data_IF_837789980830
#
_entry.id   IF_837789980830
#
_cell.length_a   1.000
_cell.length_b   1.000
_cell.length_c   1.000
_cell.angle_alpha   90.00
_cell.angle_beta   90.00
_cell.angle_gamma   90.00
#
_symmetry.space_group_name_H-M   'P 1'
#
loop_
_entity.id
_entity.type
_entity.pdbx_description
1 polymer ?
#
# COMPACT_ATOMS: atom_id res chain seq x y z
N UNK A 1 -0.39 -25.17 -13.55
CA UNK A 1 -0.04 -23.63 -13.94
C UNK A 1 1.38 -23.81 -13.68
N UNK A 2 1.88 -22.50 -15.14
CA UNK A 2 3.07 -22.50 -15.13
C UNK A 2 3.50 -21.38 -14.26
N UNK A 3 4.45 -20.85 -13.61
CA UNK A 3 4.82 -19.85 -12.85
C UNK A 3 4.63 -18.56 -13.70
N UNK A 4 4.98 -18.75 -15.05
CA UNK A 4 5.45 -17.60 -16.10
C UNK A 4 3.86 -17.09 -16.63
N UNK A 5 2.68 -18.33 -16.59
CA UNK A 5 1.35 -17.69 -17.23
C UNK A 5 1.02 -16.44 -15.46
N UNK A 6 1.43 -16.90 -14.74
CA UNK A 6 0.96 -16.08 -13.23
C UNK A 6 1.25 -15.25 -13.41
N UNK A 7 2.53 -15.12 -13.97
CA UNK A 7 3.51 -13.70 -13.71
C UNK A 7 2.55 -13.14 -14.94
N UNK A 8 2.49 -13.25 -15.76
CA UNK A 8 1.91 -12.28 -16.79
C UNK A 8 0.44 -11.73 -16.69
N UNK A 9 -0.49 -12.51 -15.77
CA UNK A 9 -1.80 -12.67 -15.52
C UNK A 9 -2.09 -11.55 -14.21
N UNK A 10 -1.00 -11.37 -13.28
CA UNK A 10 -0.93 -10.43 -12.39
C UNK A 10 0.11 -9.52 -12.66
N UNK A 11 0.80 -9.21 -13.48
CA UNK A 11 2.12 -8.64 -13.88
C UNK A 11 1.49 -7.00 -13.53
N UNK A 12 0.89 -6.47 -13.57
CA UNK A 12 0.47 -5.16 -13.19
C UNK A 12 0.63 -4.63 -11.87
N UNK A 13 0.11 -5.68 -11.22
CA UNK A 13 -0.07 -5.76 -8.98
C UNK A 13 1.40 -6.02 -8.95
N UNK A 14 1.76 -7.05 -9.14
CA UNK A 14 2.99 -7.23 -9.23
C UNK A 14 4.12 -6.22 -9.44
N UNK A 15 3.95 -5.49 -10.22
CA UNK A 15 4.80 -4.09 -10.73
C UNK A 15 4.83 -3.10 -9.46
N UNK A 16 3.31 -2.67 -9.44
CA UNK A 16 2.93 -1.56 -8.70
C UNK A 16 3.25 -2.52 -7.03
N UNK A 17 3.39 -3.63 -6.36
CA UNK A 17 3.84 -4.11 -5.19
C UNK A 17 5.41 -4.33 -5.25
N UNK A 18 6.13 -4.71 -6.05
CA UNK A 18 7.65 -4.47 -6.20
C UNK A 18 8.06 -2.83 -5.88
N UNK A 19 7.19 -2.22 -6.68
CA UNK A 19 7.78 -0.06 -6.78
C UNK A 19 7.24 0.05 -5.18
N UNK A 20 6.50 -0.57 -4.44
CA UNK A 20 6.06 -0.33 -3.20
C UNK A 20 7.22 -0.42 -2.42
N UNK A 21 7.08 -1.91 -2.37
CA UNK A 21 8.74 -2.24 -1.37
C UNK A 21 9.84 -1.67 -1.95
N UNK A 22 10.41 -1.42 -2.80
CA UNK A 22 11.42 -1.42 -3.14
C UNK A 22 11.85 0.20 -2.48
N UNK A 23 10.29 1.55 -2.86
CA UNK A 23 10.56 2.26 -2.34
C UNK A 23 10.47 3.05 -0.66
N UNK A 24 9.50 1.63 -0.42
CA UNK A 24 9.26 1.95 0.79
C UNK A 24 10.85 1.30 1.59
N UNK A 25 11.37 0.69 1.09
CA UNK A 25 12.83 -0.10 1.92
C UNK A 25 13.52 1.28 1.56
N UNK A 26 13.72 1.84 0.16
CA UNK A 26 14.78 3.01 0.32
C UNK A 26 14.37 3.81 1.60
N UNK A 27 12.89 4.56 1.59
CA UNK A 27 12.44 5.61 2.08
C UNK A 27 12.78 5.09 3.97
N UNK A 28 12.26 4.23 4.75
CA UNK A 28 12.26 4.01 5.60
C UNK A 28 13.46 4.16 6.87
N UNK A 29 14.06 3.82 6.21
CA UNK A 29 15.75 3.88 7.63
C UNK A 29 15.90 5.55 7.95
N UNK A 30 15.57 7.00 6.85
CA UNK A 30 15.55 8.00 6.52
C UNK A 30 14.39 8.34 7.44
N UNK A 31 13.20 8.11 7.31
CA UNK A 31 11.95 8.59 7.33
C UNK A 31 11.60 8.31 9.08
N UNK A 32 12.20 7.11 9.24
CA UNK A 32 12.07 6.55 10.89
C UNK A 32 12.90 7.26 11.60
N UNK A 33 14.28 7.29 11.06
CA UNK A 33 15.41 8.04 12.29
C UNK A 33 14.85 10.08 12.43
N UNK A 34 14.47 10.33 11.13
CA UNK A 34 13.63 11.92 11.30
C UNK A 34 12.84 11.66 12.35
N UNK A 35 11.81 11.01 12.03
CA UNK A 35 10.68 10.61 12.95
C UNK A 35 10.88 10.64 14.66
N UNK A 36 11.60 9.54 14.88
CA UNK A 36 12.13 9.32 16.38
C UNK A 36 12.99 10.24 16.84
N UNK A 37 13.68 11.15 15.87
CA UNK A 37 14.27 12.08 16.26
C UNK A 37 13.50 13.58 16.99
N UNK A 38 12.56 12.85 16.61
CA UNK A 38 11.56 13.90 17.12
C UNK A 38 10.46 13.88 18.01
N UNK A 39 10.18 12.64 18.20
CA UNK A 39 8.49 12.12 18.64
C UNK A 39 9.51 11.39 20.16
N UNK A 40 8.66 11.76 21.05
CA UNK A 40 8.47 10.99 22.49
C UNK A 40 8.45 9.55 22.51
N UNK A 41 9.03 8.40 23.20
CA UNK A 41 9.12 7.02 23.24
C UNK A 41 7.35 6.67 23.34
N UNK A 42 6.35 7.18 23.75
CA UNK A 42 5.47 7.59 24.56
C UNK A 42 4.23 7.68 22.88
N UNK A 43 4.98 8.73 22.30
CA UNK A 43 4.10 8.46 20.81
C UNK A 43 4.92 7.69 20.00
N UNK A 44 5.64 7.39 19.85
CA UNK A 44 6.26 5.65 19.08
C UNK A 44 5.42 4.78 19.28
N UNK A 45 5.64 4.26 20.92
CA UNK A 45 4.41 3.33 21.22
C UNK A 45 3.11 3.35 20.91
N UNK A 46 2.69 4.85 20.83
CA UNK A 46 0.91 4.70 20.48
C UNK A 46 0.99 4.52 18.91
N UNK A 47 2.00 4.81 18.22
CA UNK A 47 2.00 4.53 16.50
C UNK A 47 2.16 3.24 16.48
N UNK A 48 2.59 2.34 17.29
CA UNK A 48 3.01 1.31 17.18
C UNK A 48 1.49 0.56 17.32
N UNK A 49 0.70 0.76 19.06
CA UNK A 49 -0.42 0.13 19.38
C UNK A 49 -1.61 0.27 18.20
N UNK A 50 -1.56 1.91 17.85
CA UNK A 50 -2.70 2.03 16.72
C UNK A 50 -2.41 1.25 15.52
N UNK A 51 -1.40 1.19 14.65
CA UNK A 51 -1.37 0.52 14.00
C UNK A 51 -1.34 -1.36 13.80
N UNK A 52 -1.07 -1.61 14.94
CA UNK A 52 -1.70 -2.84 15.37
C UNK A 52 -3.00 -3.39 15.95
N UNK A 53 -3.16 -2.55 16.75
CA UNK A 53 -4.67 -2.21 17.09
C UNK A 53 -6.01 -1.66 15.69
N UNK A 54 -5.97 -0.85 14.84
CA UNK A 54 -6.27 -0.37 13.98
C UNK A 54 -6.50 -1.44 13.10
N UNK A 55 -5.07 -2.39 12.29
CA UNK A 55 -5.62 -3.10 11.50
C UNK A 55 -6.52 -4.51 11.82
N UNK A 56 -6.23 -4.92 13.61
CA UNK A 56 -7.19 -5.90 13.86
C UNK A 56 -8.80 -5.54 13.69
N UNK A 57 -9.15 -4.47 14.05
CA UNK A 57 -10.11 -4.52 14.80
C UNK A 57 -11.06 -3.63 13.23
N UNK A 58 -10.08 -3.07 12.18
CA UNK A 58 -10.95 -2.93 10.81
C UNK A 58 -10.44 -4.29 10.23
N UNK A 59 -9.65 -5.28 10.11
CA UNK A 59 -9.91 -6.48 9.46
C UNK A 59 -10.91 -7.26 10.12
N UNK A 60 -11.50 -7.01 11.31
CA UNK A 60 -13.08 -7.30 11.96
C UNK A 60 -13.98 -6.80 11.72
N UNK A 61 -14.47 -5.54 11.40
CA UNK A 61 -14.85 -5.24 10.64
C UNK A 61 -15.57 -5.27 9.27
N UNK A 62 -14.28 -5.81 8.63
CA UNK A 62 -14.46 -6.03 7.01
C UNK A 62 -14.99 -7.46 6.53
N UNK A 63 -14.38 -8.56 7.58
CA UNK A 63 -14.96 -9.34 7.30
C UNK A 63 -16.66 -9.44 7.35
N UNK A 64 -17.41 -8.42 7.71
CA UNK A 64 -18.96 -8.75 7.91
C UNK A 64 -19.51 -7.63 6.28
N UNK A 65 -18.88 -6.71 5.73
CA UNK A 65 -18.90 -6.03 5.15
C UNK A 65 -17.89 -5.70 3.69
N UNK A 66 -17.79 -6.92 2.99
CA UNK A 66 -16.15 -6.61 1.60
C UNK A 66 -17.46 -6.82 0.87
N UNK A 67 -18.49 -7.23 0.69
CA UNK A 67 -19.29 -7.21 -0.59
C UNK A 67 -19.99 -5.68 -0.85
N UNK A 68 -20.52 -4.77 -0.14
CA UNK A 68 -20.71 -3.34 0.00
C UNK A 68 -19.58 -2.84 -0.22
N UNK A 69 -18.21 -2.72 -0.21
CA UNK A 69 -17.60 -2.01 -0.19
C UNK A 69 -16.49 -2.17 -1.56
N UNK A 70 -16.42 -3.56 -2.30
CA UNK A 70 -16.23 -3.77 -3.63
C UNK A 70 -16.66 -2.41 -5.31
N UNK A 71 -17.90 -1.95 -5.08
CA UNK A 71 -17.90 -1.08 -5.79
C UNK A 71 -16.89 0.18 -5.14
N UNK A 72 -16.71 0.63 -4.30
CA UNK A 72 -15.98 1.91 -3.60
C UNK A 72 -14.91 1.97 -3.84
N UNK A 73 -13.90 1.10 -4.38
CA UNK A 73 -12.56 0.72 -4.66
C UNK A 73 -12.06 1.59 -5.31
N UNK A 74 -12.48 1.23 -6.67
CA UNK A 74 -12.23 2.61 -7.17
C UNK A 74 -12.09 4.09 -7.17
N UNK A 75 -13.17 4.86 -6.19
CA UNK A 75 -12.52 6.09 -6.02
C UNK A 75 -12.35 5.91 -4.55
N UNK A 76 -12.10 4.58 -3.55
CA UNK A 76 -10.88 5.15 -2.14
C UNK A 76 -9.82 5.26 -3.25
N UNK A 77 -9.28 4.51 -4.03
CA UNK A 77 -7.65 4.59 -4.60
C UNK A 77 -7.93 5.73 -5.02
N UNK A 78 -8.44 6.05 -6.04
CA UNK A 78 -8.25 7.08 -6.91
C UNK A 78 -8.29 9.01 -5.31
N UNK A 79 -9.07 8.63 -4.82
CA UNK A 79 -8.78 9.80 -3.54
C UNK A 79 -7.91 9.67 -2.25
N UNK A 80 -7.00 8.45 -2.36
CA UNK A 80 -5.66 7.64 -1.72
C UNK A 80 -4.72 8.35 -2.53
N UNK A 81 -4.66 8.18 -3.87
CA UNK A 81 -3.41 8.33 -4.58
C UNK A 81 -4.03 10.16 -4.88
N UNK A 82 -4.56 10.78 -4.72
CA UNK A 82 -5.02 12.21 -5.07
C UNK A 82 -4.21 13.01 -3.53
N UNK A 83 -4.62 12.28 -1.96
CA UNK A 83 -4.20 12.20 -0.77
C UNK A 83 -2.76 12.49 -1.02
N UNK A 84 -1.94 10.69 -1.25
CA UNK A 84 -0.52 11.43 -1.73
C UNK A 84 0.02 12.16 -2.16
N UNK A 85 -0.45 12.69 -3.10
CA UNK A 85 0.34 13.82 -4.10
C UNK A 85 0.41 15.00 -3.04
N UNK A 86 -1.11 15.60 -2.39
CA UNK A 86 -1.53 16.56 -1.17
C UNK A 86 -0.48 16.27 -0.52
N UNK A 87 0.12 15.21 0.05
CA UNK A 87 0.95 15.02 1.34
C UNK A 87 2.47 14.96 1.18
N UNK A 88 2.75 14.84 -0.27
CA UNK A 88 3.87 14.65 -0.72
C UNK A 88 4.30 16.75 -1.20
N UNK A 89 3.40 17.28 -1.71
CA UNK A 89 3.83 18.44 -1.62
C UNK A 89 3.48 19.26 -0.76
N UNK A 90 2.72 18.62 0.64
CA UNK A 90 3.16 19.12 1.93
C UNK A 90 4.48 19.27 2.56
N UNK A 91 4.64 17.79 2.74
CA UNK A 91 5.70 17.43 3.11
C UNK A 91 6.85 17.48 2.58
N UNK A 92 7.26 18.08 1.19
CA UNK A 92 7.80 19.01 0.94
C UNK A 92 8.64 20.09 0.98
N UNK A 93 6.99 20.70 0.90
CA UNK A 93 7.22 22.18 1.19
C UNK A 93 7.46 22.40 2.59
N UNK A 94 7.02 22.27 4.06
CA UNK A 94 7.38 22.29 5.01
C UNK A 94 8.93 21.34 5.53
N UNK A 95 8.64 20.24 5.47
CA UNK A 95 9.73 19.52 5.87
C UNK A 95 9.96 19.35 7.28
N UNK A 96 8.74 19.37 7.96
CA UNK A 96 8.08 19.51 9.43
C UNK A 96 7.69 18.38 9.20
N UNK A 97 8.83 17.22 10.23
CA UNK A 97 8.55 15.44 9.98
C UNK A 97 7.60 15.14 11.80
N UNK A 98 6.85 15.97 12.68
CA UNK A 98 6.30 15.87 13.34
C UNK A 98 4.65 16.04 12.62
N UNK A 99 4.08 17.09 11.88
CA UNK A 99 3.23 16.83 10.92
C UNK A 99 3.43 16.03 9.75
N UNK A 100 4.58 15.45 9.18
CA UNK A 100 4.65 14.32 8.31
C UNK A 100 4.34 12.83 9.04
N UNK A 101 4.26 13.10 10.48
CA UNK A 101 3.96 11.82 10.99
C UNK A 101 2.63 11.90 11.48
N UNK A 102 1.98 12.92 11.70
CA UNK A 102 0.37 13.13 12.23
C UNK A 102 -0.52 12.63 10.94
N UNK A 103 0.34 13.24 9.82
CA UNK A 103 -0.01 12.95 8.39
C UNK A 103 -0.53 11.66 7.98
N UNK A 104 0.58 10.96 8.34
CA UNK A 104 1.31 9.60 7.99
C UNK A 104 0.12 9.10 8.57
N UNK A 105 -0.21 9.11 9.99
CA UNK A 105 -0.75 7.99 10.61
C UNK A 105 -2.43 7.94 10.60
N UNK A 106 -2.75 9.36 9.75
CA UNK A 106 -4.12 9.30 9.30
C UNK A 106 -4.45 8.76 8.19
N UNK A 107 -3.33 8.87 7.27
CA UNK A 107 -3.06 8.25 6.17
C UNK A 107 -3.63 6.78 6.34
N UNK A 108 -2.37 6.33 7.15
CA UNK A 108 -2.47 4.80 7.49
C UNK A 108 -3.78 4.46 7.95
N UNK A 109 -4.53 5.26 8.96
CA UNK A 109 -5.84 4.88 9.88
C UNK A 109 -6.92 4.87 8.21
N UNK A 110 -7.07 5.85 7.53
CA UNK A 110 -7.95 6.36 6.67
C UNK A 110 -8.28 6.06 5.66
N UNK A 111 -6.82 5.73 4.73
CA UNK A 111 -6.69 5.01 3.58
C UNK A 111 -6.18 3.52 3.51
N UNK A 112 -4.96 3.75 4.35
CA UNK A 112 -3.90 2.12 3.86
C UNK A 112 -5.22 1.14 5.22
N UNK A 113 -5.66 1.55 6.26
CA UNK A 113 -6.62 0.11 6.74
C UNK A 113 -7.31 -0.23 6.28
N UNK A 114 -8.54 0.99 5.10
CA UNK A 114 -9.76 0.60 4.17
C UNK A 114 -9.33 -0.19 3.24
N UNK A 115 -8.19 0.58 2.19
CA UNK A 115 -8.24 0.49 0.60
C UNK A 115 -7.17 -1.05 0.95
N UNK A 116 -6.28 -1.73 1.96
CA UNK A 116 -6.14 -2.70 2.06
C UNK A 116 -6.79 -3.64 1.98
N UNK A 117 -7.80 -3.59 2.81
CA UNK A 117 -9.28 -4.05 2.85
C UNK A 117 -10.25 -4.72 1.87
N UNK A 118 -10.47 -2.93 1.15
CA UNK A 118 -11.13 -2.95 0.26
C UNK A 118 -10.31 -3.72 -0.60
N UNK A 119 -9.36 -3.92 -1.10
CA UNK A 119 -8.42 -4.65 -2.32
C UNK A 119 -8.22 -5.92 -1.59
N UNK A 120 -7.84 -6.73 -0.43
CA UNK A 120 -8.66 -7.72 -0.05
C UNK A 120 -9.66 -8.57 -0.35
N UNK A 121 -10.71 -7.77 0.09
CA UNK A 121 -12.08 -7.98 -0.51
C UNK A 121 -11.91 -8.17 -2.02
N UNK A 122 -11.47 -7.42 -3.00
CA UNK A 122 -11.49 -7.34 -4.51
C UNK A 122 -10.97 -8.36 -4.91
N UNK A 123 -9.29 -9.27 -3.72
CA UNK A 123 -9.03 -10.54 -4.47
C UNK A 123 -10.30 -11.50 -4.26
N UNK A 124 -10.95 -11.57 -3.68
CA UNK A 124 -11.93 -12.85 -3.58
C UNK A 124 -12.40 -12.75 -4.46
N UNK A 125 -12.81 -11.33 -5.74
CA UNK A 125 -13.76 -11.27 -6.55
C UNK A 125 -12.27 -11.60 -8.14
N UNK A 126 -11.33 -11.32 -7.43
CA UNK A 126 -10.58 -11.09 -9.07
C UNK A 126 -9.92 -12.72 -9.42
N UNK A 127 -9.95 -13.56 -7.72
CA UNK A 127 -9.53 -14.74 -7.68
C UNK A 127 -10.42 -15.66 -7.12
N UNK A 128 -11.18 -16.14 -8.15
CA UNK A 128 -12.60 -17.38 -7.51
C UNK A 128 -12.15 -18.40 -7.32
N UNK A 129 -11.20 -18.60 -7.86
CA UNK A 129 -10.34 -20.23 -7.22
C UNK A 129 -9.20 -20.00 -6.31
N UNK A 130 -9.80 -20.63 -5.23
CA UNK A 130 -8.68 -20.82 -3.96
C UNK A 130 -6.97 -20.79 -4.65
N UNK A 131 -6.71 -21.61 -5.39
CA UNK A 131 -5.77 -21.96 -6.03
C UNK A 131 -4.58 -20.72 -6.54
N UNK A 132 -5.65 -20.15 -7.51
CA UNK A 132 -5.29 -18.92 -8.02
C UNK A 132 -5.21 -17.32 -7.50
N UNK A 133 -5.88 -17.91 -5.99
CA UNK A 133 -5.25 -16.35 -4.96
C UNK A 133 -4.24 -16.79 -4.28
N UNK A 134 -4.04 -18.13 -3.65
CA UNK A 134 -2.66 -18.41 -2.81
C UNK A 134 -1.60 -18.28 -4.12
N UNK A 135 -1.79 -18.92 -5.17
CA UNK A 135 -0.26 -18.40 -6.43
C UNK A 135 -0.28 -16.89 -6.24
N UNK A 136 -1.30 -16.05 -6.30
CA UNK A 136 -0.97 -14.70 -6.48
C UNK A 136 -0.62 -13.65 -5.12
N UNK A 137 -0.97 -14.19 -3.50
CA UNK A 137 -0.70 -13.66 -2.51
C UNK A 137 1.07 -14.39 -2.91
N UNK A 138 1.34 -15.99 -2.59
CA UNK A 138 2.67 -16.04 -3.12
C UNK A 138 3.64 -15.43 -3.93
N UNK A 139 3.39 -15.00 -5.09
CA UNK A 139 3.58 -14.43 -5.83
C UNK A 139 4.30 -12.61 -5.39
N UNK A 140 3.36 -11.81 -4.53
CA UNK A 140 3.17 -10.94 -4.10
C UNK A 140 4.01 -10.95 -3.06
N UNK A 141 4.02 -11.87 -1.96
CA UNK A 141 5.45 -12.44 -0.96
C UNK A 141 6.67 -12.11 -1.44
N UNK A 142 6.91 -13.58 -2.27
CA UNK A 142 8.12 -13.30 -3.00
C UNK A 142 8.65 -11.91 -3.62
N UNK A 143 7.76 -10.89 -4.35
CA UNK A 143 7.98 -10.16 -4.93
C UNK A 143 8.10 -8.66 -3.98
N UNK A 144 7.54 -8.66 -2.78
CA UNK A 144 7.38 -7.55 -2.09
C UNK A 144 9.02 -7.94 -1.23
N UNK A 145 9.22 -9.05 -0.76
CA UNK A 145 10.31 -9.54 -0.61
C UNK A 145 11.80 -9.25 -1.17
N UNK A 146 11.87 -9.32 -2.14
CA UNK A 146 12.85 -9.37 -3.08
C UNK A 146 12.66 -8.09 -3.33
N UNK A 147 12.20 -6.93 -3.26
CA UNK A 147 11.92 -5.89 -3.99
C UNK A 147 12.31 -5.14 -2.91
N UNK A 148 11.86 -5.35 -1.75
CA UNK A 148 12.21 -4.77 -0.22
C UNK A 148 13.53 -5.05 0.19
N UNK A 149 14.26 -6.18 0.54
CA UNK A 149 15.66 -6.65 0.21
C UNK A 149 16.44 -5.46 -0.52
N UNK A 150 15.77 -5.49 -1.85
CA UNK A 150 16.87 -4.73 -3.13
C UNK A 150 17.01 -2.94 -2.51
N UNK A 151 15.52 -2.23 -1.67
CA UNK A 151 15.69 -1.10 -1.25
C UNK A 151 16.34 -0.55 0.00
N UNK A 152 15.95 -2.03 1.20
CA UNK A 152 16.80 -1.91 2.22
C UNK A 152 18.54 -1.76 1.76
N UNK A 153 19.24 -2.68 0.72
CA UNK A 153 20.50 -2.83 0.25
C UNK A 153 21.13 -1.67 -0.37
N UNK A 154 20.01 -1.22 -0.97
CA UNK A 154 20.41 0.46 -1.66
C UNK A 154 20.67 1.45 -0.71
N UNK A 155 19.37 1.27 0.44
CA UNK A 155 19.47 2.18 0.93
C UNK A 155 20.57 2.13 2.20
N UNK A 156 21.60 0.68 2.51
CA UNK A 156 22.76 1.00 3.07
C UNK A 156 24.02 1.73 2.33
N UNK A 157 24.07 1.37 0.94
CA UNK A 157 24.91 2.00 0.06
C UNK A 157 25.01 3.21 -0.22
N UNK A 158 23.36 3.94 -0.63
CA UNK A 158 23.20 5.50 -0.75
C UNK A 158 21.95 5.66 0.60
N UNK A 159 22.78 6.14 1.05
CA UNK A 159 21.77 6.92 2.25
C UNK A 159 21.02 8.44 1.86
N UNK A 160 19.68 8.27 1.35
CA UNK A 160 19.22 9.55 0.32
C UNK A 160 18.49 10.62 1.74
N UNK A 161 19.08 11.68 1.13
CA UNK A 161 18.79 12.82 1.37
C UNK A 161 16.89 12.84 2.18
N UNK A 162 16.48 13.01 2.96
CA UNK A 162 15.37 13.56 3.68
C UNK A 162 14.39 13.58 2.37
N UNK A 163 14.77 14.68 1.47
CA UNK A 163 13.46 15.14 0.31
C UNK A 163 13.45 14.08 -0.32
N UNK A 164 14.91 13.35 -0.36
CA UNK A 164 14.91 11.90 -1.74
C UNK A 164 13.81 10.91 -1.28
N UNK A 165 13.79 10.98 0.45
CA UNK A 165 12.93 10.06 1.25
C UNK A 165 11.63 10.08 1.29
N UNK A 166 11.29 11.20 1.38
CA UNK A 166 9.83 11.54 1.29
C UNK A 166 9.42 11.73 -0.32
N UNK A 167 10.11 11.78 -0.76
CA UNK A 167 9.92 11.47 -2.31
C UNK A 167 9.62 10.52 -2.99
N UNK A 168 10.65 9.31 -2.90
CA UNK A 168 10.51 7.96 -2.62
C UNK A 168 9.28 7.20 -1.87
N UNK A 169 8.75 7.83 -0.49
CA UNK A 169 7.48 7.76 0.17
C UNK A 169 5.91 7.51 -0.65
N UNK A 170 5.92 8.88 -1.05
CA UNK A 170 5.10 9.32 -2.20
C UNK A 170 5.52 8.39 -3.85
N UNK A 171 6.21 7.81 -4.21
CA UNK A 171 6.40 7.04 -5.47
C UNK A 171 5.81 5.59 -4.73
N UNK A 172 6.49 4.99 -3.90
CA UNK A 172 5.58 3.39 -3.28
C UNK A 172 4.79 3.84 -3.28
N UNK A 173 3.27 5.05 -2.50
CA UNK A 173 2.28 5.14 -2.01
C UNK A 173 1.46 5.17 -3.23
N UNK A 174 2.04 5.90 -4.96
CA UNK A 174 1.49 6.60 -5.76
C UNK A 174 0.92 5.37 -6.68
N UNK A 175 2.68 4.75 -6.95
CA UNK A 175 2.66 3.56 -8.12
C UNK A 175 1.32 2.64 -7.33
N UNK A 176 1.66 2.03 -6.15
CA UNK A 176 0.54 0.92 -5.63
C UNK A 176 -0.82 1.60 -6.01
N UNK A 177 -1.38 2.90 -6.13
CA UNK A 177 -2.48 2.94 -5.82
C UNK A 177 -3.12 2.76 -7.60
N UNK A 178 -1.93 3.76 -8.65
CA UNK A 178 -2.22 3.49 -10.32
C UNK A 178 -2.43 2.14 -10.77
N UNK A 179 -1.19 0.91 -9.66
CA UNK A 179 -1.40 -0.35 -9.82
C UNK A 179 -2.54 -0.80 -9.85
N UNK A 180 -3.77 -0.81 -8.60
CA UNK A 180 -4.91 -1.42 -8.36
C UNK A 180 -5.63 -0.47 -8.80
N UNK A 181 -5.75 0.95 -9.36
CA UNK A 181 -6.92 1.46 -10.35
C UNK A 181 -6.39 1.01 -11.70
N UNK A 182 -5.23 0.97 -12.09
CA UNK A 182 -5.06 0.16 -13.87
C UNK A 182 -5.44 -1.13 -13.88
N UNK A 183 -5.44 -2.09 -12.91
CA UNK A 183 -5.62 -3.31 -12.78
C UNK A 183 -7.45 -3.67 -12.73
N UNK A 184 -8.20 -2.91 -11.60
CA UNK A 184 -9.56 -2.64 -12.09
C UNK A 184 -10.17 -2.39 -12.95
N UNK A 185 -9.10 -1.50 -13.56
CA UNK A 185 -10.48 -0.88 -14.92
C UNK A 185 -10.20 -1.85 -16.08
N UNK A 186 -9.15 -2.66 -16.29
CA UNK A 186 -8.70 -3.67 -17.16
C UNK A 186 -9.82 -4.59 -16.68
N UNK A 187 -9.82 -4.99 -15.54
CA UNK A 187 -10.90 -6.25 -15.23
C UNK A 187 -12.57 -5.81 -15.18
N UNK A 188 -12.86 -4.52 -15.41
CA UNK A 188 -14.32 -4.13 -15.16
C UNK A 188 -15.05 -4.44 -15.43
N UNK A 189 -15.33 -5.08 -17.21
CA UNK A 189 -16.02 -5.72 -17.74
C UNK A 189 -16.65 -7.21 -16.81
N UNK A 190 -15.64 -8.11 -16.25
CA UNK A 190 -15.69 -8.99 -15.57
C UNK A 190 -16.34 -8.88 -14.56
N UNK A 191 -16.32 -7.47 -13.25
CA UNK A 191 -17.24 -6.86 -12.77
C UNK A 191 -18.56 -6.95 -12.40
N UNK A 192 -18.94 -6.31 -13.54
CA UNK A 192 -20.40 -6.92 -14.21
C UNK A 192 -21.68 -7.70 -14.19
N UNK A 193 -21.01 -8.77 -14.62
CA UNK A 193 -21.60 -9.84 -14.53
C UNK A 193 -21.58 -11.00 -13.81
N UNK A 194 -21.44 -10.61 -12.59
CA UNK A 194 -21.88 -11.24 -10.88
C UNK A 194 -22.82 -10.46 -10.88
N UNK A 195 -23.31 -9.16 -11.05
CA UNK A 195 -24.40 -8.56 -10.27
C UNK A 195 -26.15 -9.17 -11.10
N UNK A 196 -25.92 -10.07 -12.13
CA UNK A 196 -26.63 -10.72 -12.63
C UNK A 196 -27.00 -11.96 -12.36
N UNK A 197 -26.11 -12.07 -11.35
CA UNK A 197 -25.91 -14.22 -11.20
C UNK A 197 -26.71 -14.49 -9.96
#
# INVERSE_FOLDING_TARGET
MSLLSDVKKYWSLLMADGVYYLFTGLSAAVINKEIYSVLSPRLISLQNIIGWGGGMLLGFMWSKWNKRLLPLMLPFFLMQAAASVLYFVYSEATLNMFIYWVLSMGMYIFFGGISDKIFEGAKAWFFKKSEDRASYDNLIDMTGSISGFAGYFLAMIYVPSLRMAIFFSFIATFTWCLGIIWYTLQHKNELKDEEKA
#
